data_IF_687097875809
#
_entry.id   IF_687097875809
#
_cell.length_a   1.000
_cell.length_b   1.000
_cell.length_c   1.000
_cell.angle_alpha   90.00
_cell.angle_beta   90.00
_cell.angle_gamma   90.00
#
_symmetry.space_group_name_H-M   'P 1'
#
loop_
_entity.id
_entity.type
_entity.pdbx_description
1 polymer ?
#
# COMPACT_ATOMS: atom_id res chain seq x y z
N UNK A 1 -18.41 0.41 13.57
CA UNK A 1 -17.69 1.67 13.23
C UNK A 1 -16.28 1.78 13.16
N UNK A 2 -15.47 0.13 12.47
CA UNK A 2 -14.12 0.55 12.66
C UNK A 2 -13.79 0.40 10.85
N UNK A 3 -14.03 1.40 10.02
CA UNK A 3 -13.44 1.18 8.96
C UNK A 3 -12.33 2.62 8.42
N UNK A 4 -11.55 2.51 7.76
CA UNK A 4 -10.45 3.33 7.92
C UNK A 4 -11.11 5.01 7.24
N UNK A 5 -10.30 6.14 7.74
CA UNK A 5 -11.37 7.19 7.55
C UNK A 5 -12.69 7.89 8.05
N UNK A 6 -13.68 6.77 9.15
CA UNK A 6 -14.61 6.84 8.90
C UNK A 6 -14.48 8.31 10.14
N UNK A 7 -15.47 8.96 9.94
CA UNK A 7 -15.59 11.06 11.50
C UNK A 7 -16.88 10.91 10.93
N UNK A 8 -17.28 12.03 11.59
CA UNK A 8 -18.39 13.13 11.22
C UNK A 8 -18.21 13.97 10.15
N UNK A 9 -17.40 14.75 10.14
CA UNK A 9 -16.48 15.90 9.12
C UNK A 9 -15.54 15.68 8.70
N UNK A 10 -15.02 16.11 7.17
CA UNK A 10 -14.06 16.41 6.75
C UNK A 10 -12.51 16.72 7.47
N UNK A 11 -12.08 16.39 8.46
CA UNK A 11 -11.05 17.00 8.82
C UNK A 11 -10.01 16.52 9.18
N UNK A 12 -8.93 16.99 8.99
CA UNK A 12 -7.29 15.98 9.87
C UNK A 12 -7.52 16.48 11.00
N UNK A 13 -6.93 15.39 12.03
CA UNK A 13 -7.32 15.42 13.33
C UNK A 13 -5.59 14.61 13.70
N UNK A 14 -5.23 15.17 14.90
CA UNK A 14 -4.59 14.32 15.68
C UNK A 14 -4.75 12.64 15.73
N UNK A 15 -3.70 11.90 15.36
CA UNK A 15 -3.74 10.46 15.61
C UNK A 15 -2.59 10.11 16.55
N UNK A 16 -2.40 9.04 16.70
CA UNK A 16 -1.73 8.04 17.82
C UNK A 16 0.20 8.93 18.14
N UNK A 17 0.51 9.01 16.52
CA UNK A 17 1.60 9.84 16.41
C UNK A 17 1.89 10.12 15.13
N UNK A 18 0.75 10.29 13.75
CA UNK A 18 0.54 10.59 12.84
C UNK A 18 -0.54 11.52 12.47
N UNK A 19 -0.79 12.00 11.30
CA UNK A 19 -1.73 12.45 11.10
C UNK A 19 -2.85 11.75 10.97
N UNK A 20 -4.07 11.53 11.62
CA UNK A 20 -5.73 10.88 10.98
C UNK A 20 -6.21 11.86 10.48
N UNK A 21 -7.48 11.09 9.36
CA UNK A 21 -8.45 11.92 8.92
C UNK A 21 -9.62 11.22 8.84
N UNK A 22 -10.82 12.40 9.14
CA UNK A 22 -12.04 11.64 9.64
C UNK A 22 -12.72 12.56 8.13
N UNK A 23 -13.87 11.70 7.62
CA UNK A 23 -14.40 12.09 6.23
C UNK A 23 -15.65 11.23 6.37
N UNK A 24 -16.93 12.11 6.52
CA UNK A 24 -18.02 11.33 6.60
C UNK A 24 -18.42 10.78 5.35
N UNK A 25 -17.82 9.45 5.00
CA UNK A 25 -18.06 8.60 4.26
C UNK A 25 -18.84 7.24 4.34
N UNK A 26 -19.67 6.96 3.80
CA UNK A 26 -20.60 5.72 3.47
C UNK A 26 -19.75 4.55 3.33
N UNK A 27 -18.88 4.05 3.89
CA UNK A 27 -18.11 2.90 3.77
C UNK A 27 -18.53 1.74 2.69
N UNK A 28 -17.83 2.24 1.41
CA UNK A 28 -18.50 1.08 0.53
C UNK A 28 -17.48 -0.09 0.67
N UNK A 29 -17.79 -1.22 1.28
CA UNK A 29 -17.34 -2.36 1.24
C UNK A 29 -16.57 -2.74 0.25
N UNK A 30 -16.82 -2.47 -1.59
CA UNK A 30 -16.88 -3.03 -2.44
C UNK A 30 -16.20 -2.12 -3.46
N UNK A 31 -15.99 -0.78 -3.26
CA UNK A 31 -14.85 0.26 -3.31
C UNK A 31 -13.59 0.00 -2.89
N UNK A 32 -13.73 -0.29 -1.67
CA UNK A 32 -12.28 -0.90 -0.52
C UNK A 32 -11.96 -2.26 -1.32
N UNK A 33 -12.91 -2.86 -1.43
CA UNK A 33 -12.32 -4.39 -1.89
C UNK A 33 -11.14 -4.15 -3.59
N UNK A 34 -12.01 -3.30 -4.51
CA UNK A 34 -11.87 -3.11 -5.57
C UNK A 34 -10.42 -2.54 -5.61
N UNK A 35 -9.89 -1.76 -4.82
CA UNK A 35 -8.76 -1.05 -4.76
C UNK A 35 -7.08 -1.92 -4.37
N UNK A 36 -7.66 -3.29 -3.21
CA UNK A 36 -6.88 -3.85 -3.30
C UNK A 36 -6.75 -5.21 -4.33
N UNK A 37 -7.76 -5.43 -5.15
CA UNK A 37 -7.95 -6.05 -6.03
C UNK A 37 -6.56 -5.26 -7.55
N UNK A 38 -6.77 -3.99 -7.66
CA UNK A 38 -6.20 -3.53 -8.40
C UNK A 38 -4.83 -2.81 -7.69
N UNK A 39 -4.52 -2.85 -7.02
CA UNK A 39 -3.11 -1.99 -5.97
C UNK A 39 -2.38 -3.29 -5.89
N UNK A 40 -2.84 -4.64 -5.53
CA UNK A 40 -2.18 -5.76 -4.96
C UNK A 40 -2.09 -7.17 -5.98
N UNK A 41 -3.34 -7.39 -5.82
CA UNK A 41 -3.59 -8.76 -6.55
C UNK A 41 -3.41 -8.66 -8.07
N UNK A 42 -4.18 -7.69 -9.00
CA UNK A 42 -3.52 -7.55 -10.07
C UNK A 42 -1.55 -7.49 -10.89
N UNK A 43 -1.38 -6.69 -9.89
CA UNK A 43 0.38 -6.95 -9.65
C UNK A 43 1.08 -8.34 -9.36
N UNK A 44 0.47 -9.05 -8.35
CA UNK A 44 0.49 -10.22 -7.94
C UNK A 44 0.29 -11.20 -9.15
N UNK A 45 -0.59 -11.34 -10.03
CA UNK A 45 -1.53 -12.14 -10.88
C UNK A 45 -0.15 -11.35 -12.42
N UNK A 46 -0.22 -10.66 -12.55
CA UNK A 46 0.83 -10.31 -14.11
C UNK A 46 2.28 -10.34 -13.62
N UNK A 47 2.93 -11.24 -13.02
CA UNK A 47 4.29 -11.63 -12.68
C UNK A 47 5.00 -10.38 -11.88
N UNK A 48 4.57 -9.29 -11.34
CA UNK A 48 5.32 -8.47 -10.43
C UNK A 48 5.56 -8.60 -8.86
N UNK A 49 5.31 -9.96 -8.73
CA UNK A 49 5.39 -10.72 -7.32
C UNK A 49 6.31 -9.83 -6.33
N UNK A 50 7.56 -9.75 -6.56
CA UNK A 50 8.84 -9.25 -6.07
C UNK A 50 8.61 -7.72 -5.49
N UNK A 51 7.78 -6.66 -6.26
CA UNK A 51 7.46 -5.80 -6.23
C UNK A 51 6.01 -5.41 -5.34
N UNK A 52 5.06 -6.35 -5.49
CA UNK A 52 3.97 -6.36 -5.03
C UNK A 52 3.97 -6.48 -3.48
N UNK A 53 5.00 -8.15 -3.15
CA UNK A 53 5.62 -7.99 -1.75
C UNK A 53 6.47 -6.82 -0.95
N UNK A 54 7.46 -6.25 -1.38
CA UNK A 54 8.04 -5.05 -1.22
C UNK A 54 6.75 -4.08 -0.70
N UNK A 55 5.93 -3.54 -1.53
CA UNK A 55 5.27 -2.52 -1.49
C UNK A 55 3.99 -3.18 -0.43
N UNK A 56 3.64 -4.02 0.11
CA UNK A 56 2.55 -4.72 0.55
C UNK A 56 3.50 -4.67 2.17
N UNK A 57 4.44 -4.69 1.98
CA UNK A 57 5.81 -4.67 3.16
C UNK A 57 5.49 -3.42 4.02
N UNK A 58 6.43 -2.24 2.79
CA UNK A 58 6.54 -0.68 2.95
C UNK A 58 5.11 -0.50 3.26
N UNK A 59 4.46 -1.03 3.02
CA UNK A 59 2.62 0.12 2.80
C UNK A 59 1.98 -0.58 4.39
N UNK A 60 1.16 -1.58 4.02
CA UNK A 60 -0.04 -1.63 4.98
C UNK A 60 0.75 -2.15 5.75
N UNK A 61 1.47 -3.42 5.70
CA UNK A 61 2.12 -4.00 6.89
C UNK A 61 3.10 -3.18 8.08
N UNK A 62 3.72 -2.22 7.81
CA UNK A 62 4.64 -1.30 8.40
C UNK A 62 3.62 -0.44 8.92
N UNK A 63 2.50 0.12 8.17
CA UNK A 63 1.02 0.99 9.08
C UNK A 63 0.52 0.60 10.03
N UNK A 64 0.47 -0.85 9.70
CA UNK A 64 -0.56 -1.85 11.13
C UNK A 64 0.24 -2.14 12.25
N UNK A 65 1.70 -2.16 11.93
CA UNK A 65 2.75 -2.67 13.09
C UNK A 65 2.93 -0.78 14.13
N UNK A 66 2.61 -0.11 13.57
CA UNK A 66 3.03 1.56 14.01
C UNK A 66 1.90 2.00 14.30
N UNK A 67 0.52 2.08 13.60
CA UNK A 67 -0.47 2.57 14.57
C UNK A 67 -1.88 1.56 15.20
N UNK A 68 -2.15 2.11 15.63
CA UNK A 68 -3.67 0.65 16.29
C UNK A 68 -4.34 2.04 15.50
N UNK A 69 -4.77 2.93 15.15
CA UNK A 69 -5.93 3.70 14.45
C UNK A 69 -6.14 3.45 12.99
N UNK A 70 -7.43 2.85 12.73
CA UNK A 70 -7.47 3.74 11.79
C UNK A 70 -7.71 4.18 11.01
N UNK A 71 -7.72 5.32 11.31
CA UNK A 71 -7.99 6.74 10.46
C UNK A 71 -6.45 7.21 10.08
N UNK A 72 -5.51 6.49 10.84
CA UNK A 72 -4.12 7.12 10.28
C UNK A 72 -3.09 6.49 9.52
N UNK A 73 -4.07 5.24 9.18
CA UNK A 73 -3.37 3.66 8.30
C UNK A 73 -3.22 4.52 7.05
N UNK A 74 -3.73 5.37 6.28
CA UNK A 74 -3.37 5.75 4.61
C UNK A 74 -2.39 6.70 4.86
N UNK A 75 -2.57 7.85 5.97
CA UNK A 75 -1.33 8.89 5.93
C UNK A 75 -0.22 8.16 6.33
N UNK A 76 0.31 7.35 7.25
CA UNK A 76 1.24 6.07 7.63
C UNK A 76 1.75 5.65 6.11
N UNK A 77 1.21 5.08 6.00
CA UNK A 77 1.36 4.48 4.69
C UNK A 77 1.76 5.34 3.47
N UNK A 78 1.47 6.48 3.40
CA UNK A 78 1.72 7.33 2.28
C UNK A 78 3.22 7.71 2.93
N UNK A 79 3.72 7.83 4.18
CA UNK A 79 5.19 8.43 4.51
C UNK A 79 5.95 7.06 4.36
N UNK A 80 5.80 5.81 4.78
CA UNK A 80 6.40 4.52 4.08
C UNK A 80 6.55 4.52 2.31
N UNK A 81 5.43 4.94 2.06
CA UNK A 81 6.07 5.31 0.48
C UNK A 81 6.97 5.57 0.04
N UNK A 82 7.63 6.87 0.82
CA UNK A 82 8.49 7.19 0.30
C UNK A 82 10.23 6.60 0.12
N UNK A 83 9.60 4.75 0.83
CA UNK A 83 10.55 3.72 0.59
C UNK A 83 10.41 2.87 -0.85
N UNK A 84 9.35 3.19 -1.42
CA UNK A 84 9.26 3.00 -2.99
C UNK A 84 9.93 3.67 -3.69
N UNK A 85 10.13 5.31 -3.31
CA UNK A 85 10.66 6.17 -4.70
C UNK A 85 12.26 6.41 -4.66
N UNK A 86 12.60 5.33 -2.80
CA UNK A 86 13.81 5.38 -2.75
C UNK A 86 14.21 3.96 -3.36
N UNK A 87 13.86 3.17 -3.53
CA UNK A 87 13.71 1.48 -4.15
C UNK A 87 14.12 2.17 -5.59
N UNK A 88 13.34 3.11 -6.04
CA UNK A 88 13.10 2.94 -7.52
C UNK A 88 14.41 4.23 -8.17
N UNK A 89 14.65 5.08 -7.17
CA UNK A 89 15.45 5.72 -7.54
C UNK A 89 17.11 4.92 -7.51
N UNK A 90 17.28 4.31 -6.47
CA UNK A 90 18.62 3.64 -6.21
C UNK A 90 18.74 1.91 -6.67
N UNK A 91 19.38 1.92 -8.18
CA UNK A 91 19.69 1.32 -8.98
C UNK A 91 20.01 -0.15 -8.12
N UNK A 92 20.50 -0.50 -7.27
CA UNK A 92 20.83 -1.60 -7.25
C UNK A 92 19.99 -2.93 -6.69
N UNK A 93 18.69 -2.01 -6.02
CA UNK A 93 17.68 -2.62 -5.45
C UNK A 93 16.65 -2.96 -6.47
N UNK A 94 16.62 -2.20 -6.93
CA UNK A 94 15.70 -2.06 -8.63
C UNK A 94 15.86 -3.71 -9.33
N UNK A 95 17.06 -3.83 -9.49
CA UNK A 95 17.80 -5.54 -10.27
C UNK A 95 17.18 -6.61 -9.24
N UNK A 96 17.60 -6.57 -8.25
CA UNK A 96 17.09 -7.73 -7.00
C UNK A 96 15.53 -8.00 -7.26
N UNK A 97 15.08 -6.42 -6.96
CA UNK A 97 13.35 -6.85 -7.20
C UNK A 97 12.72 -7.04 -8.63
N UNK A 98 13.65 -7.02 -9.50
CA UNK A 98 13.14 -7.51 -11.06
C UNK A 98 13.13 -9.04 -11.58
N UNK A 99 11.89 -9.26 -12.08
CA UNK A 99 11.54 -10.60 -11.83
C UNK A 99 11.60 -10.96 -13.55
N UNK A 100 12.99 -11.81 -14.25
CA UNK A 100 12.83 -12.13 -15.15
C UNK A 100 11.66 -13.77 -15.47
N UNK A 101 11.70 -14.52 -14.59
CA UNK A 101 11.35 -15.58 -14.66
C UNK A 101 9.53 -15.70 -13.86
N UNK A 102 8.17 -15.58 -14.62
CA UNK A 102 6.93 -16.01 -13.94
C UNK A 102 6.72 -17.57 -14.35
N UNK A 103 6.16 -18.10 -13.20
CA UNK A 103 5.39 -19.37 -13.12
C UNK A 103 5.59 -20.17 -14.37
N UNK A 104 4.58 -19.64 -15.52
CA UNK A 104 4.27 -20.40 -16.78
C UNK A 104 5.02 -19.67 -17.98
N UNK A 105 5.10 -18.47 -18.00
CA UNK A 105 5.72 -17.42 -18.53
C UNK A 105 7.60 -17.00 -18.40
N UNK A 106 8.49 -17.59 -19.27
CA UNK A 106 9.64 -17.12 -19.23
C UNK A 106 9.37 -15.62 -20.11
N UNK A 107 9.85 -15.17 -19.79
CA UNK A 107 9.30 -13.36 -21.01
C UNK A 107 11.19 -13.17 -21.75
N UNK A 108 10.85 -12.70 -22.33
CA UNK A 108 11.87 -13.06 -23.59
C UNK A 108 12.90 -11.74 -23.07
N UNK A 109 14.05 -12.52 -22.79
CA UNK A 109 15.80 -11.37 -22.47
C UNK A 109 15.70 -10.41 -23.44
N UNK A 110 15.69 -9.25 -22.72
CA UNK A 110 15.73 -8.36 -23.74
C UNK A 110 18.18 -7.97 -23.62
#
# INVERSE_FOLDING_TARGET
>A
FNVPFCGKRVCSVSGDWHIAWEIPATANLVLYNMYIVASFIMPFLYGSWKMTGYHIVTGPFLAYLTTSNPNEWAAVWCLYSIGLVLLLVKSPIRNCLHVNSWFWWKYLKV
#
